data_IF_927008472384
#
_entry.id   IF_927008472384
#
_cell.length_a   1.000
_cell.length_b   1.000
_cell.length_c   1.000
_cell.angle_alpha   90.00
_cell.angle_beta   90.00
_cell.angle_gamma   90.00
#
_symmetry.space_group_name_H-M   'P 1'
#
loop_
_entity.id
_entity.type
_entity.pdbx_description
1 polymer ?
#
# COMPACT_ATOMS: atom_id res chain seq x y z
N UNK A 1 -20.29 8.85 5.63
CA UNK A 1 -18.59 8.40 6.24
C UNK A 1 -18.63 9.77 6.65
N UNK A 2 -17.55 9.65 8.16
CA UNK A 2 -16.86 10.81 8.32
C UNK A 2 -15.82 10.57 7.60
N UNK A 3 -15.58 12.17 7.36
CA UNK A 3 -14.15 12.49 6.63
C UNK A 3 -12.85 11.64 7.38
N UNK A 4 -11.99 11.11 6.15
CA UNK A 4 -10.70 10.38 6.95
C UNK A 4 -9.62 11.90 7.52
N UNK A 5 -9.95 12.78 6.83
CA UNK A 5 -9.12 14.03 6.39
C UNK A 5 -8.54 15.05 7.62
N UNK A 6 -10.30 14.98 8.25
CA UNK A 6 -10.73 15.94 9.49
C UNK A 6 -11.27 14.99 10.88
N UNK A 7 -10.25 14.77 11.54
CA UNK A 7 -8.92 14.66 11.84
C UNK A 7 -8.55 13.47 11.22
N UNK A 8 -7.05 13.33 10.50
CA UNK A 8 -6.60 12.28 9.71
C UNK A 8 -6.34 10.93 10.32
N UNK A 9 -6.98 10.47 9.40
CA UNK A 9 -7.28 8.93 9.94
C UNK A 9 -5.94 8.20 10.83
N UNK A 10 -5.15 8.74 9.75
CA UNK A 10 -3.27 7.89 10.06
C UNK A 10 -2.55 8.36 11.11
N UNK A 11 -2.93 10.10 11.34
CA UNK A 11 -2.73 10.38 12.64
C UNK A 11 -2.92 9.90 13.53
N UNK A 12 -4.25 9.36 14.27
CA UNK A 12 -5.13 9.29 15.14
C UNK A 12 -5.28 7.44 15.27
N UNK A 13 -4.10 6.50 14.84
CA UNK A 13 -4.01 5.19 14.90
C UNK A 13 -3.45 4.61 16.28
N UNK A 14 -4.24 3.45 16.94
CA UNK A 14 -3.87 3.18 18.53
C UNK A 14 -2.60 2.09 18.02
N UNK A 15 -2.20 1.96 18.94
CA UNK A 15 -0.39 1.19 18.64
C UNK A 15 -0.85 -0.39 18.99
N UNK A 16 -2.15 -0.83 19.23
CA UNK A 16 -2.60 -2.05 19.17
C UNK A 16 -3.06 -2.45 18.23
N UNK A 17 -3.01 -1.92 16.94
CA UNK A 17 -3.63 -1.85 15.20
C UNK A 17 -2.73 -2.00 14.80
N UNK A 18 -1.39 -1.95 14.80
CA UNK A 18 -0.49 -1.87 14.09
C UNK A 18 0.29 -3.34 13.99
N UNK A 19 0.92 -3.93 12.65
CA UNK A 19 2.02 -4.91 12.44
C UNK A 19 2.74 -5.09 12.80
N UNK A 20 3.36 -3.29 12.08
CA UNK A 20 4.88 -3.69 12.63
C UNK A 20 5.06 -2.24 12.38
N UNK A 21 6.35 -1.37 13.44
CA UNK A 21 6.80 0.04 13.53
C UNK A 21 7.96 0.20 13.48
N UNK A 22 8.92 0.80 12.99
CA UNK A 22 10.28 1.49 13.30
C UNK A 22 9.70 3.23 14.04
N UNK A 23 11.13 3.48 13.93
CA UNK A 23 10.93 4.69 14.25
C UNK A 23 10.22 6.24 13.33
N UNK A 24 10.48 5.97 12.28
CA UNK A 24 9.51 7.10 11.05
C UNK A 24 8.56 6.50 10.34
N UNK A 25 8.20 4.97 10.62
CA UNK A 25 6.76 4.72 9.83
C UNK A 25 6.01 3.33 11.13
N UNK A 26 5.37 3.30 10.49
CA UNK A 26 4.23 1.96 10.95
C UNK A 26 3.20 0.92 9.42
N UNK A 27 3.41 0.00 9.99
CA UNK A 27 2.39 -1.10 9.20
C UNK A 27 0.97 -1.28 9.35
N UNK A 28 0.30 -1.45 9.14
CA UNK A 28 -1.24 -1.50 9.24
C UNK A 28 -2.28 -2.32 8.48
N UNK A 29 -2.70 -3.49 8.69
CA UNK A 29 -3.42 -4.04 7.80
C UNK A 29 -4.65 -3.55 7.45
N UNK A 30 -4.80 -3.45 6.16
CA UNK A 30 -6.16 -2.44 5.54
C UNK A 30 -7.68 -2.80 5.82
N UNK A 31 -8.57 -2.28 6.41
CA UNK A 31 -9.84 -2.38 6.71
C UNK A 31 -10.60 -2.66 5.58
N UNK A 32 -10.06 -2.16 4.27
CA UNK A 32 -10.91 -2.63 3.59
C UNK A 32 -9.98 -3.02 2.33
N UNK A 33 -9.55 -4.56 2.64
CA UNK A 33 -8.29 -4.65 1.82
C UNK A 33 -8.55 -5.13 0.43
N UNK A 34 -7.73 -4.47 -0.82
CA UNK A 34 -8.14 -5.42 -2.26
C UNK A 34 -7.77 -6.76 -2.14
N UNK A 35 -7.53 -7.16 -1.10
CA UNK A 35 -6.89 -8.69 -1.42
C UNK A 35 -6.91 -9.14 0.39
N UNK A 36 -6.66 -10.55 0.55
CA UNK A 36 -6.04 -10.62 2.15
C UNK A 36 -4.97 -10.40 2.18
N UNK A 37 -4.69 -10.03 2.97
CA UNK A 37 -3.10 -9.27 3.78
C UNK A 37 -3.02 -8.02 3.40
N UNK A 38 -3.56 -7.34 2.39
CA UNK A 38 -3.57 -6.08 1.97
C UNK A 38 -3.12 -5.37 3.38
N UNK A 39 -1.71 -4.57 2.94
CA UNK A 39 -1.24 -3.95 4.41
C UNK A 39 -0.83 -2.43 3.70
N UNK A 40 -0.59 -1.59 4.56
CA UNK A 40 -0.38 -0.02 3.97
C UNK A 40 0.71 0.22 5.15
N UNK A 41 1.83 0.37 4.55
CA UNK A 41 3.10 1.33 5.07
C UNK A 41 2.89 3.36 5.26
N UNK A 42 2.89 3.47 6.42
CA UNK A 42 2.78 4.96 5.98
C UNK A 42 3.76 5.63 7.74
N UNK A 43 4.25 6.62 6.93
CA UNK A 43 5.23 7.43 7.65
C UNK A 43 4.69 8.21 8.80
N UNK A 44 5.26 8.01 10.00
CA UNK A 44 4.69 8.14 11.19
C UNK A 44 3.95 10.16 10.97
N UNK A 45 4.91 10.94 10.20
CA UNK A 45 5.25 12.59 9.96
C UNK A 45 3.47 12.33 9.08
N UNK A 46 3.21 13.53 8.88
CA UNK A 46 1.83 13.80 8.32
C UNK A 46 2.44 14.72 6.96
N UNK A 47 2.69 14.00 6.00
CA UNK A 47 3.18 13.99 5.11
C UNK A 47 1.55 14.19 3.73
N UNK A 48 1.51 14.61 2.37
CA UNK A 48 0.24 14.53 1.94
C UNK A 48 0.72 13.39 0.71
N UNK A 49 1.73 13.18 0.06
CA UNK A 49 2.00 11.91 -0.32
C UNK A 49 3.73 11.29 -0.54
N UNK A 50 3.90 10.66 -1.69
CA UNK A 50 5.28 9.95 -1.29
C UNK A 50 6.35 11.40 -1.92
N UNK A 51 5.87 11.93 -2.65
CA UNK A 51 7.02 12.97 -3.01
C UNK A 51 7.79 13.93 -1.99
N UNK A 52 6.65 13.66 -0.60
CA UNK A 52 7.35 14.89 0.59
C UNK A 52 8.27 13.86 1.40
N UNK A 53 8.16 12.21 1.13
CA UNK A 53 9.07 11.59 1.80
C UNK A 53 11.04 11.95 1.83
N UNK A 54 11.21 12.09 2.98
CA UNK A 54 12.45 12.23 2.90
C UNK A 54 13.36 11.11 3.07
N UNK A 55 15.03 10.99 2.31
CA UNK A 55 15.60 9.45 1.91
C UNK A 55 15.45 8.66 3.42
N UNK A 56 15.39 8.88 4.84
CA UNK A 56 15.58 8.05 6.02
C UNK A 56 13.55 7.62 5.95
N UNK A 57 12.83 8.64 5.54
CA UNK A 57 11.40 7.71 5.60
C UNK A 57 11.69 6.60 4.59
N UNK A 58 11.84 7.07 3.46
CA UNK A 58 11.72 6.15 2.07
C UNK A 58 12.47 4.95 3.05
N UNK A 59 13.60 4.62 3.33
CA UNK A 59 14.43 3.61 3.93
C UNK A 59 13.64 2.76 4.87
N UNK A 60 12.77 3.64 6.08
CA UNK A 60 12.15 3.19 7.18
C UNK A 60 10.74 2.30 6.66
N UNK A 61 10.24 2.95 5.60
CA UNK A 61 9.19 2.13 4.61
C UNK A 61 9.52 1.18 3.95
N UNK A 62 10.43 1.12 3.14
CA UNK A 62 11.09 0.01 2.93
C UNK A 62 11.46 -1.06 3.71
N UNK A 63 12.09 -0.91 4.90
CA UNK A 63 12.37 -1.82 5.67
C UNK A 63 10.84 -2.43 6.02
N UNK A 64 9.98 -2.07 6.49
CA UNK A 64 8.90 -2.19 6.61
C UNK A 64 8.24 -2.67 5.65
N UNK A 65 8.07 -2.78 4.74
CA UNK A 65 7.59 -3.38 3.17
C UNK A 65 8.32 -4.51 3.36
N UNK A 66 9.43 -4.85 3.40
CA UNK A 66 10.01 -6.21 3.36
C UNK A 66 9.66 -6.66 5.05
N UNK A 67 9.46 -6.24 5.73
CA UNK A 67 9.37 -7.23 7.30
C UNK A 67 7.79 -7.71 6.78
N UNK A 68 6.69 -6.99 6.02
CA UNK A 68 5.64 -7.07 6.26
C UNK A 68 5.06 -8.82 5.18
N UNK A 69 6.15 -8.04 3.66
CA UNK A 69 6.30 -9.18 3.10
C UNK A 69 6.58 -10.59 3.45
N UNK A 70 7.59 -10.91 4.35
CA UNK A 70 8.06 -11.89 4.23
C UNK A 70 6.89 -12.51 5.86
N UNK A 71 6.51 -11.77 6.54
CA UNK A 71 5.48 -12.31 7.72
C UNK A 71 4.14 -12.57 6.63
N UNK A 72 3.80 -11.85 6.03
CA UNK A 72 2.63 -12.68 5.01
C UNK A 72 2.98 -13.69 4.71
N UNK A 73 4.31 -14.31 3.60
CA UNK A 73 4.55 -15.03 2.85
C UNK A 73 4.43 -16.67 3.96
N UNK A 74 5.05 -16.43 5.57
CA UNK A 74 5.06 -16.74 6.51
C UNK A 74 3.48 -17.61 6.52
N UNK A 75 2.67 -16.77 6.80
CA UNK A 75 1.34 -17.09 7.78
C UNK A 75 -0.06 -17.54 5.92
N UNK A 76 0.48 -17.39 4.69
CA UNK A 76 -0.12 -18.03 3.61
C UNK A 76 1.07 -17.74 2.34
N UNK A 77 1.56 -19.35 2.59
CA UNK A 77 2.46 -19.84 1.51
C UNK A 77 1.37 -19.79 0.10
N UNK A 78 0.27 -19.46 0.13
CA UNK A 78 -0.36 -19.13 -1.45
C UNK A 78 -0.09 -18.11 -2.74
N UNK A 79 0.60 -17.34 -1.32
CA UNK A 79 0.85 -15.75 -1.73
C UNK A 79 1.80 -15.96 -2.73
N UNK A 80 2.21 -15.48 -4.03
CA UNK A 80 3.43 -16.16 -4.79
C UNK A 80 3.64 -14.69 -5.72
N UNK A 81 3.10 -13.22 -5.04
CA UNK A 81 3.55 -11.85 -5.99
C UNK A 81 3.03 -11.15 -4.82
N UNK A 82 3.37 -9.82 -5.20
CA UNK A 82 3.01 -8.25 -4.64
C UNK A 82 2.67 -7.23 -5.55
N UNK A 83 1.81 -6.83 -5.47
CA UNK A 83 1.94 -5.42 -6.41
C UNK A 83 1.87 -4.01 -5.16
N UNK A 84 2.93 -3.55 -5.28
CA UNK A 84 3.03 -2.12 -4.14
C UNK A 84 3.27 -1.11 -5.00
N UNK A 85 2.29 0.39 -4.45
CA UNK A 85 2.26 0.94 -4.93
C UNK A 85 1.42 2.34 -4.61
N UNK A 86 1.66 3.83 -4.48
CA UNK A 86 1.21 4.40 -3.49
C UNK A 86 0.52 5.52 -4.63
N UNK A 87 -0.67 6.53 -4.10
CA UNK A 87 -1.33 7.43 -5.15
C UNK A 87 -0.60 8.71 -4.57
N UNK A 88 -0.52 9.28 -5.14
CA UNK A 88 -0.08 10.81 -5.08
C UNK A 88 -1.06 11.77 -5.72
N UNK A 89 -2.18 12.65 -5.16
CA UNK A 89 -2.86 13.45 -5.32
C UNK A 89 -4.27 12.82 -5.58
N UNK A 90 -5.14 13.57 -5.53
CA UNK A 90 -6.84 12.85 -5.56
C UNK A 90 -6.52 12.44 -6.97
N UNK A 91 -6.35 13.44 -8.10
CA UNK A 91 -5.91 12.88 -9.55
C UNK A 91 -5.94 10.97 -9.56
N UNK A 92 -5.06 11.29 -8.92
CA UNK A 92 -4.75 9.57 -8.94
C UNK A 92 -5.07 8.38 -8.33
N UNK A 93 -6.09 9.03 -7.33
CA UNK A 93 -7.10 7.90 -6.71
C UNK A 93 -6.94 8.23 -5.33
N UNK A 94 -6.04 9.21 -4.53
CA UNK A 94 -5.67 9.26 -3.08
C UNK A 94 -6.93 9.77 -2.33
N UNK A 95 -7.34 9.32 -1.51
CA UNK A 95 -8.36 9.70 -0.66
C UNK A 95 -8.14 10.08 0.81
N UNK A 96 -6.76 9.58 1.55
CA UNK A 96 -6.47 10.01 2.70
C UNK A 96 -5.20 11.05 2.31
N UNK A 97 -5.21 12.41 2.59
CA UNK A 97 -4.05 13.04 2.31
C UNK A 97 -2.90 13.07 3.40
N UNK A 98 -2.79 11.87 3.70
CA UNK A 98 -1.66 11.08 4.25
C UNK A 98 -0.74 10.37 3.45
N UNK A 99 0.79 10.29 2.93
CA UNK A 99 1.06 9.35 2.64
C UNK A 99 0.85 7.93 2.78
N UNK A 100 0.51 6.98 2.15
CA UNK A 100 0.71 5.61 2.39
C UNK A 100 1.13 5.12 0.83
N UNK A 101 1.67 3.50 1.47
CA UNK A 101 1.98 2.60 0.79
C UNK A 101 1.35 1.61 0.52
N UNK A 102 0.47 1.23 -0.32
CA UNK A 102 0.01 -0.51 -0.37
C UNK A 102 0.95 -1.26 -1.00
N UNK A 103 0.97 -2.59 0.29
CA UNK A 103 1.86 -3.48 -0.23
C UNK A 103 0.23 -4.71 -0.22
N UNK A 104 0.16 -5.14 -1.65
CA UNK A 104 -1.27 -5.59 -1.58
C UNK A 104 -0.46 -7.71 -2.43
N UNK A 105 -0.67 -8.63 -1.59
CA UNK A 105 -0.46 -9.98 -1.40
C UNK A 105 -1.27 -10.27 -2.94
N UNK A 106 -0.05 -11.16 -3.58
CA UNK A 106 -1.43 -11.95 -5.17
C UNK A 106 -0.80 -13.43 -4.93
N UNK A 107 -1.96 -13.61 -5.51
CA UNK A 107 -2.50 -15.23 -5.46
C UNK A 107 -2.32 -15.74 -6.99
N UNK A 108 -1.80 -17.16 -7.28
CA UNK A 108 -2.81 -17.96 -8.61
C UNK A 108 -3.99 -17.99 -8.21
N UNK A 109 -4.81 -17.03 -10.09
CA UNK A 109 -6.13 -17.44 -10.09
C UNK A 109 -6.67 -16.31 -9.28
N UNK A 110 -6.35 -15.35 -8.53
CA UNK A 110 -7.02 -14.10 -7.88
C UNK A 110 -7.40 -13.31 -9.02
N UNK A 111 -7.09 -13.28 -10.27
CA UNK A 111 -7.64 -12.91 -11.52
C UNK A 111 -7.03 -13.32 -12.69
N UNK A 112 -8.47 -13.14 -13.87
CA UNK A 112 -8.07 -13.96 -14.41
C UNK A 112 -6.65 -13.74 -15.86
N UNK A 113 -6.66 -12.57 -15.89
CA UNK A 113 -5.29 -11.94 -16.46
C UNK A 113 -4.03 -10.95 -15.64
N UNK A 114 -3.29 -11.34 -14.98
CA UNK A 114 -2.32 -10.33 -13.68
C UNK A 114 -1.66 -9.54 -14.88
N UNK A 115 -1.49 -9.81 -16.33
CA UNK A 115 -0.35 -9.30 -17.05
C UNK A 115 -1.00 -7.56 -17.36
N UNK A 116 -0.34 -6.73 -16.96
CA UNK A 116 -0.24 -4.99 -16.54
C UNK A 116 -0.52 -4.84 -15.88
N UNK A 117 -0.62 -5.26 -14.38
CA UNK A 117 -0.57 -5.29 -13.23
C UNK A 117 -0.73 -3.74 -12.82
N UNK A 118 -0.13 -2.99 -12.74
CA UNK A 118 0.04 -1.33 -11.86
C UNK A 118 -1.00 -0.68 -12.96
N UNK A 119 -1.27 -0.64 -14.57
CA UNK A 119 -1.67 -0.29 -15.76
C UNK A 119 -2.87 -0.26 -15.13
N UNK A 120 -3.19 -1.13 -14.39
CA UNK A 120 -4.85 -1.24 -14.27
C UNK A 120 -5.22 -0.14 -13.07
N UNK A 121 -4.72 1.13 -13.70
CA UNK A 121 -4.85 2.21 -12.94
C UNK A 121 -5.60 3.03 -14.33
N UNK A 122 -5.22 2.72 -14.94
CA UNK A 122 -6.15 2.75 -16.35
C UNK A 122 -6.75 2.06 -17.03
N UNK A 123 -7.20 1.55 -16.24
CA UNK A 123 -8.17 0.25 -17.03
C UNK A 123 -8.22 -0.21 -18.24
N UNK A 124 -8.35 0.95 -19.23
CA UNK A 124 -8.94 0.26 -20.90
C UNK A 124 -6.90 0.19 -21.15
N UNK A 125 -6.36 0.49 -20.31
CA UNK A 125 -5.13 0.68 -20.96
C UNK A 125 -4.12 -0.27 -20.37
N UNK A 126 -4.56 -1.12 -19.46
CA UNK A 126 -3.81 -2.35 -18.53
C UNK A 126 -3.68 -3.24 -19.55
N UNK A 127 -3.97 -3.80 -20.62
CA UNK A 127 -3.10 -4.62 -21.35
C UNK A 127 -2.15 -4.02 -22.64
N UNK A 128 -1.00 -4.90 -22.56
CA UNK A 128 -0.33 -4.10 -23.89
C UNK A 128 -1.01 -4.60 -25.14
N UNK A 129 -1.24 -3.94 -26.07
CA UNK A 129 -1.41 -3.91 -27.72
C UNK A 129 -0.32 -3.62 -27.98
N UNK A 130 0.22 -5.04 -28.23
CA UNK A 130 1.26 -5.41 -29.27
C UNK A 130 1.29 -4.92 -30.83
N UNK A 131 1.96 -4.11 -31.32
CA UNK A 131 1.29 -4.41 -32.87
C UNK A 131 2.25 -5.71 -32.90
N UNK A 132 1.51 -6.64 -33.82
CA UNK A 132 2.50 -7.73 -34.60
C UNK A 132 3.51 -6.91 -35.87
#
# INVERSE_FOLDING_TARGET
MKDPNNPCLFCSIRKNELAFENELAYASYDTYPVSLHHCLIIPKRHIKDYFELTDSEIVACNQLIKKVRKEIEIKDPTVKGFNVGTNSGIVAGQSILHCHIHLIPRRKGDVDNPQGGVRSVIPLKQHYNRKV
#
